data_IF_767097436351
#
_entry.id   IF_767097436351
#
_cell.length_a   1.000
_cell.length_b   1.000
_cell.length_c   1.000
_cell.angle_alpha   90.00
_cell.angle_beta   90.00
_cell.angle_gamma   90.00
#
_symmetry.space_group_name_H-M   'P 1'
#
loop_
_entity.id
_entity.type
_entity.pdbx_description
1 polymer ?
#
# COMPACT_ATOMS: atom_id res chain seq x y z
N UNK A 1 8.85 -37.81 -10.15
CA UNK A 1 9.23 -36.42 -9.81
C UNK A 1 8.94 -35.98 -8.40
N UNK A 2 9.57 -34.78 -7.50
CA UNK A 2 9.44 -34.80 -6.34
C UNK A 2 8.25 -34.13 -6.33
N UNK A 3 7.22 -34.45 -5.21
CA UNK A 3 5.94 -33.69 -5.00
C UNK A 3 5.99 -32.88 -4.29
N UNK A 4 6.01 -31.14 -4.40
CA UNK A 4 5.79 -30.44 -3.59
C UNK A 4 4.26 -29.65 -3.40
N UNK A 5 5.02 -29.74 -2.04
CA UNK A 5 3.22 -29.11 -1.26
C UNK A 5 3.51 -27.68 -0.72
N UNK A 6 2.12 -26.98 -2.40
CA UNK A 6 1.79 -25.24 -2.16
C UNK A 6 0.69 -25.04 -1.02
N UNK A 7 1.00 -24.24 -0.03
CA UNK A 7 -0.29 -24.16 0.75
C UNK A 7 -0.53 -22.45 0.33
N UNK A 8 -1.75 -21.97 0.33
CA UNK A 8 -2.11 -20.58 0.49
C UNK A 8 -2.66 -20.65 1.65
N UNK A 9 -2.42 -19.20 2.64
CA UNK A 9 -2.61 -19.29 4.22
C UNK A 9 -3.98 -18.63 4.26
N UNK A 10 -4.20 -17.81 3.16
CA UNK A 10 -5.32 -16.56 3.47
C UNK A 10 -5.64 -16.17 1.93
N UNK A 11 -6.71 -15.89 1.55
CA UNK A 11 -7.35 -15.07 0.52
C UNK A 11 -8.27 -14.25 0.38
N UNK A 12 -8.78 -13.44 -0.30
CA UNK A 12 -10.08 -12.48 -0.45
C UNK A 12 -10.84 -12.63 -1.75
N UNK A 13 -10.50 -13.55 -2.59
CA UNK A 13 -11.38 -13.70 -3.70
C UNK A 13 -12.11 -15.23 -3.51
N UNK A 14 -13.37 -15.15 -4.67
CA UNK A 14 -13.79 -16.68 -4.13
C UNK A 14 -13.55 -17.20 -4.99
N UNK A 15 -12.46 -17.93 -5.80
CA UNK A 15 -11.88 -18.35 -6.59
C UNK A 15 -10.21 -19.02 -6.77
N UNK A 16 -9.90 -19.74 -6.79
CA UNK A 16 -8.05 -20.08 -6.89
C UNK A 16 -7.82 -20.36 -8.74
N UNK A 17 -8.72 -20.14 -9.75
CA UNK A 17 -8.53 -20.66 -11.25
C UNK A 17 -7.65 -19.72 -12.07
N UNK A 18 -7.43 -19.11 -11.52
CA UNK A 18 -5.82 -18.42 -12.42
C UNK A 18 -4.41 -18.83 -11.35
N UNK A 19 -4.02 -18.96 -10.11
CA UNK A 19 -3.00 -19.58 -9.61
C UNK A 19 -2.71 -20.63 -9.50
N UNK A 20 -3.94 -21.87 -9.97
CA UNK A 20 -3.94 -23.19 -10.31
C UNK A 20 -4.07 -23.39 -11.88
N UNK A 21 -4.13 -22.73 -12.32
CA UNK A 21 -4.13 -22.69 -13.96
C UNK A 21 -2.27 -21.89 -14.21
N UNK A 22 -1.82 -21.35 -13.53
CA UNK A 22 -0.49 -21.28 -13.70
C UNK A 22 0.49 -22.25 -12.96
N UNK A 23 0.10 -23.41 -11.76
CA UNK A 23 0.51 -24.57 -11.31
C UNK A 23 0.86 -25.24 -11.57
N UNK A 24 -0.39 -25.47 -12.42
CA UNK A 24 -0.32 -26.74 -13.54
C UNK A 24 0.18 -26.80 -14.83
N UNK A 25 0.66 -25.92 -15.31
CA UNK A 25 1.34 -25.71 -16.05
C UNK A 25 2.59 -25.66 -16.51
N UNK A 26 3.17 -25.91 -14.80
CA UNK A 26 5.06 -25.78 -14.97
C UNK A 26 5.02 -27.56 -14.82
N UNK A 27 4.32 -28.39 -14.75
CA UNK A 27 4.42 -29.49 -15.06
C UNK A 27 5.21 -30.31 -13.82
N UNK A 28 5.01 -29.54 -12.61
CA UNK A 28 5.39 -29.87 -11.54
C UNK A 28 4.49 -31.05 -10.87
N UNK A 29 4.68 -32.07 -10.03
CA UNK A 29 3.88 -32.60 -9.18
C UNK A 29 3.23 -31.81 -7.87
N UNK A 30 2.40 -31.19 -8.20
CA UNK A 30 1.70 -30.76 -7.34
C UNK A 30 0.35 -30.61 -5.85
N UNK A 31 0.53 -30.71 -4.34
CA UNK A 31 -0.49 -30.86 -3.93
C UNK A 31 -1.09 -29.27 -3.42
N UNK A 32 -1.68 -28.86 -3.67
CA UNK A 32 -2.60 -27.47 -3.37
C UNK A 32 -3.41 -27.46 -1.91
N UNK A 33 -2.85 -27.17 -1.14
CA UNK A 33 -3.94 -26.69 0.16
C UNK A 33 -4.31 -25.58 0.66
N UNK A 34 -5.33 -25.15 0.64
CA UNK A 34 -6.02 -23.79 0.72
C UNK A 34 -6.78 -23.63 2.20
N UNK A 35 -6.37 -22.95 2.51
CA UNK A 35 -6.43 -22.33 4.25
C UNK A 35 -7.35 -21.13 4.05
N UNK A 36 -8.06 -20.51 5.06
CA UNK A 36 -8.17 -19.08 5.68
C UNK A 36 -8.22 -18.49 7.03
N UNK A 37 -6.91 -19.07 7.14
CA UNK A 37 -6.09 -19.06 8.73
C UNK A 37 -4.98 -17.87 8.46
N UNK A 38 -4.94 -16.69 9.67
CA UNK A 38 -4.35 -15.43 9.27
C UNK A 38 -3.06 -15.25 10.95
N UNK A 39 -3.91 -16.07 11.62
CA UNK A 39 -3.29 -16.03 13.04
C UNK A 39 -2.09 -17.05 13.01
N UNK A 40 -0.63 -16.49 13.61
CA UNK A 40 0.40 -17.51 13.21
C UNK A 40 -0.35 -18.99 14.57
N UNK A 41 -0.37 -18.67 15.25
CA UNK A 41 -0.68 -19.95 16.18
C UNK A 41 -1.53 -20.88 15.59
N UNK A 42 -2.57 -20.70 13.94
CA UNK A 42 -3.53 -21.23 13.89
C UNK A 42 -3.02 -21.78 12.56
N UNK A 43 -1.83 -21.60 12.19
CA UNK A 43 -0.75 -21.53 11.35
C UNK A 43 -0.23 -23.21 11.20
N UNK A 44 0.46 -22.76 12.38
CA UNK A 44 1.85 -23.62 12.83
C UNK A 44 1.38 -24.89 12.45
N UNK A 45 0.11 -25.51 12.72
CA UNK A 45 0.06 -27.05 12.74
C UNK A 45 -0.17 -27.61 10.75
N UNK A 46 0.04 -26.67 10.32
CA UNK A 46 -0.45 -26.63 9.49
C UNK A 46 0.59 -26.29 7.92
N UNK A 47 2.01 -26.15 8.34
CA UNK A 47 2.68 -25.51 7.52
C UNK A 47 3.80 -26.59 7.88
N UNK A 48 4.02 -27.84 8.27
CA UNK A 48 5.55 -28.55 8.32
C UNK A 48 5.46 -28.84 7.30
N UNK A 49 4.74 -28.92 6.60
CA UNK A 49 5.01 -30.18 4.90
C UNK A 49 5.47 -29.03 3.72
N UNK A 50 5.02 -28.02 3.63
CA UNK A 50 4.59 -27.07 2.95
C UNK A 50 7.08 -26.85 2.39
N UNK A 51 6.49 -26.42 0.77
CA UNK A 51 7.44 -26.41 0.01
C UNK A 51 7.53 -24.74 -0.46
N UNK A 52 6.18 -24.63 -0.26
CA UNK A 52 5.87 -23.00 -0.64
C UNK A 52 4.69 -22.45 0.39
N UNK A 53 4.61 -20.71 0.03
CA UNK A 53 3.77 -20.48 0.67
C UNK A 53 3.06 -19.31 -0.47
N UNK A 54 2.10 -19.10 0.01
CA UNK A 54 1.41 -17.91 -0.88
C UNK A 54 0.49 -17.21 0.44
N UNK A 55 0.47 -15.94 0.49
CA UNK A 55 0.30 -15.42 1.59
C UNK A 55 -0.43 -13.85 1.11
N UNK A 56 -1.35 -13.63 1.80
CA UNK A 56 -2.26 -12.09 1.94
C UNK A 56 -1.83 -12.05 2.67
N UNK A 57 -2.39 -11.81 3.69
CA UNK A 57 -2.69 -10.74 5.15
C UNK A 57 -2.19 -11.64 6.15
N UNK A 58 -2.14 -13.01 6.04
CA UNK A 58 -1.48 -13.86 7.47
C UNK A 58 -0.42 -13.58 7.74
N UNK A 59 -0.02 -13.38 8.86
CA UNK A 59 1.33 -13.31 9.92
C UNK A 59 2.16 -14.19 9.86
N UNK A 60 3.44 -14.27 9.08
CA UNK A 60 4.75 -15.06 9.25
C UNK A 60 5.47 -15.25 10.05
N UNK A 61 5.70 -14.74 10.99
CA UNK A 61 6.78 -14.65 12.09
C UNK A 61 7.43 -15.82 12.13
N UNK A 62 8.98 -15.61 12.95
CA UNK A 62 9.57 -16.53 13.22
C UNK A 62 9.31 -17.88 13.42
N UNK A 63 7.85 -17.78 14.62
CA UNK A 63 7.34 -19.03 14.72
C UNK A 63 7.18 -20.14 13.59
N UNK A 64 6.14 -19.44 12.76
CA UNK A 64 5.29 -19.99 12.15
C UNK A 64 6.70 -20.87 10.80
N UNK A 65 7.91 -19.39 10.27
CA UNK A 65 8.94 -19.88 9.87
C UNK A 65 9.93 -20.69 9.96
N UNK A 66 9.98 -20.68 11.69
CA UNK A 66 10.62 -22.38 12.37
C UNK A 66 9.53 -23.79 11.74
N UNK A 67 8.81 -23.47 11.53
CA UNK A 67 7.64 -25.13 11.76
C UNK A 67 7.52 -25.48 9.93
N UNK A 68 8.59 -24.67 9.43
CA UNK A 68 8.29 -25.13 7.84
C UNK A 68 9.34 -25.25 7.17
N UNK A 69 10.55 -26.60 7.33
CA UNK A 69 11.28 -26.87 7.69
C UNK A 69 11.67 -27.02 6.25
N UNK A 70 11.14 -27.23 5.55
CA UNK A 70 11.29 -27.90 3.73
C UNK A 70 10.48 -26.26 2.76
N UNK A 71 10.07 -25.30 3.40
CA UNK A 71 9.65 -24.45 2.65
C UNK A 71 10.77 -23.41 2.13
N UNK A 72 10.55 -23.10 1.04
CA UNK A 72 11.98 -22.48 -0.30
C UNK A 72 11.47 -21.04 -0.53
N UNK A 73 10.08 -21.11 -0.59
CA UNK A 73 9.50 -19.31 -1.14
C UNK A 73 8.27 -19.28 0.13
N UNK A 74 8.20 -18.07 0.35
CA UNK A 74 6.84 -17.54 0.55
C UNK A 74 6.44 -16.33 -0.77
N UNK A 75 5.35 -16.42 -1.22
CA UNK A 75 4.99 -15.63 -2.31
C UNK A 75 3.84 -14.54 -1.94
N UNK A 76 4.04 -13.31 -2.03
CA UNK A 76 2.83 -12.68 -1.51
C UNK A 76 2.35 -11.94 -2.35
N UNK A 77 0.66 -12.17 -1.97
CA UNK A 77 -0.07 -11.08 -3.11
C UNK A 77 0.14 -9.98 -2.74
N UNK A 78 0.66 -8.79 -3.36
CA UNK A 78 1.18 -7.25 -3.21
C UNK A 78 2.28 -6.84 -3.18
N UNK A 79 2.50 -5.57 -2.72
CA UNK A 79 3.94 -4.85 -2.78
C UNK A 79 4.70 -4.73 -1.20
N UNK A 80 3.33 -4.56 -0.51
CA UNK A 80 4.04 -4.90 1.13
C UNK A 80 4.21 -5.94 1.86
N UNK A 81 5.75 -6.08 3.03
CA UNK A 81 5.90 -7.79 2.99
C UNK A 81 5.80 -7.05 4.81
N UNK A 82 5.50 -6.51 5.37
CA UNK A 82 5.23 -5.91 6.91
C UNK A 82 4.64 -7.25 7.94
N UNK A 83 3.96 -7.83 7.07
CA UNK A 83 3.99 -9.04 8.05
C UNK A 83 4.53 -10.34 7.69
N UNK A 84 5.75 -10.40 7.44
CA UNK A 84 6.72 -11.34 7.23
C UNK A 84 7.83 -10.89 7.83
N UNK A 85 8.56 -11.69 8.68
CA UNK A 85 9.91 -11.65 9.25
C UNK A 85 10.91 -12.49 8.45
N UNK A 86 11.28 -11.06 7.60
CA UNK A 86 12.46 -11.39 6.61
C UNK A 86 13.79 -11.73 7.14
N UNK A 87 13.75 -11.25 8.47
CA UNK A 87 15.13 -12.28 8.69
C UNK A 87 15.20 -13.46 8.94
N UNK A 88 14.52 -14.06 9.85
CA UNK A 88 13.85 -15.08 9.91
C UNK A 88 13.88 -16.40 8.56
N UNK A 89 13.49 -15.63 7.44
CA UNK A 89 13.14 -16.43 6.49
C UNK A 89 14.93 -16.28 5.37
N UNK A 90 15.23 -15.02 5.63
CA UNK A 90 16.35 -15.21 5.04
C UNK A 90 17.77 -15.96 5.54
N UNK A 91 17.81 -16.17 7.27
CA UNK A 91 18.36 -17.16 7.99
C UNK A 91 18.34 -18.28 7.64
N UNK A 92 17.28 -18.76 7.10
CA UNK A 92 16.76 -20.60 6.59
C UNK A 92 16.88 -20.46 4.89
N UNK A 93 17.34 -19.44 4.45
CA UNK A 93 17.74 -19.36 2.65
C UNK A 93 16.03 -19.20 1.88
N UNK A 94 14.95 -18.86 2.77
CA UNK A 94 13.41 -18.87 2.09
C UNK A 94 13.75 -17.41 1.06
N UNK A 95 13.22 -17.57 0.08
CA UNK A 95 12.75 -16.87 -0.57
C UNK A 95 11.69 -15.86 -0.27
N UNK A 96 11.76 -14.50 -0.08
CA UNK A 96 10.72 -13.82 0.32
C UNK A 96 10.25 -13.11 -1.15
N UNK A 97 9.34 -13.72 -2.01
CA UNK A 97 9.05 -12.65 -3.34
C UNK A 97 7.69 -11.75 -3.01
N UNK A 98 7.12 -11.12 -3.98
CA UNK A 98 6.57 -9.69 -3.98
C UNK A 98 5.87 -10.15 -5.40
N UNK A 99 5.20 -9.03 -5.80
CA UNK A 99 4.55 -8.41 -6.94
C UNK A 99 4.49 -6.61 -6.84
N UNK A 100 5.37 -6.62 -7.07
CA UNK A 100 6.04 -4.57 -7.20
C UNK A 100 5.45 -3.97 -8.11
N UNK A 101 4.35 -4.52 -9.18
CA UNK A 101 4.68 -3.55 -10.29
C UNK A 101 2.87 -3.67 -10.69
N UNK A 102 2.45 -4.33 -9.92
CA UNK A 102 0.81 -4.75 -10.37
C UNK A 102 -0.23 -3.69 -10.23
N UNK A 103 -0.06 -2.50 -9.88
CA UNK A 103 -0.88 -1.83 -9.20
C UNK A 103 -0.16 -0.22 -8.99
N UNK A 104 0.63 0.25 -9.93
CA UNK A 104 1.28 1.43 -10.22
C UNK A 104 0.32 2.10 -10.58
N UNK A 105 -0.59 1.80 -11.90
CA UNK A 105 -1.37 2.55 -12.46
C UNK A 105 -2.74 3.26 -11.37
N UNK A 106 -3.24 1.67 -10.75
CA UNK A 106 -4.11 1.99 -10.21
C UNK A 106 -4.72 2.85 -8.69
N UNK A 107 -3.13 2.63 -7.96
CA UNK A 107 -2.96 3.61 -6.76
C UNK A 107 -2.53 4.61 -7.28
N UNK A 108 -2.04 5.02 -8.36
CA UNK A 108 -1.38 6.77 -8.80
C UNK A 108 -2.95 7.26 -9.23
N UNK A 109 -3.58 6.23 -9.81
CA UNK A 109 -4.73 7.08 -10.30
C UNK A 109 -5.96 7.13 -9.28
N UNK A 110 -5.86 6.11 -8.53
CA UNK A 110 -6.74 6.69 -7.35
C UNK A 110 -6.26 8.35 -6.10
N UNK A 111 -4.96 7.81 -5.81
CA UNK A 111 -4.00 9.34 -5.47
C UNK A 111 -4.90 10.60 -6.47
N UNK A 112 -4.94 10.58 -7.34
CA UNK A 112 -5.06 11.76 -8.37
C UNK A 112 -6.38 11.80 -8.36
N UNK A 113 -7.50 10.47 -7.85
CA UNK A 113 -8.94 10.79 -7.73
C UNK A 113 -9.19 11.33 -6.40
N UNK A 114 -8.22 11.34 -5.50
CA UNK A 114 -8.31 12.24 -3.93
C UNK A 114 -7.84 13.27 -4.19
N UNK A 115 -6.85 13.93 -5.11
CA UNK A 115 -6.81 14.95 -4.97
C UNK A 115 -7.48 15.74 -5.66
N UNK A 116 -8.40 15.53 -6.20
CA UNK A 116 -10.05 15.73 -7.40
C UNK A 116 -10.27 16.01 -6.48
N UNK A 117 -11.18 15.06 -5.79
CA UNK A 117 -12.12 14.99 -4.98
C UNK A 117 -12.36 16.05 -3.30
N UNK A 118 -10.65 16.52 -2.66
CA UNK A 118 -10.68 17.57 -1.50
C UNK A 118 -10.43 18.37 -2.62
N UNK A 119 -10.09 18.62 -3.57
CA UNK A 119 -10.10 19.99 -3.80
C UNK A 119 -11.25 20.58 -4.21
N UNK A 120 -12.36 19.68 -4.80
CA UNK A 120 -13.22 20.01 -5.43
C UNK A 120 -14.40 19.75 -4.24
N UNK A 121 -14.49 19.13 -3.51
CA UNK A 121 -15.54 18.28 -2.39
C UNK A 121 -16.38 17.88 -2.78
N UNK A 122 -16.12 16.39 -4.09
CA UNK A 122 -16.76 15.97 -4.60
C UNK A 122 -18.20 14.97 -3.84
N UNK A 123 -17.19 14.32 -2.55
CA UNK A 123 -18.02 13.87 -1.76
C UNK A 123 -18.95 14.75 -1.16
N UNK A 124 -18.62 15.62 -0.67
CA UNK A 124 -19.57 16.53 0.16
C UNK A 124 -20.59 17.29 -0.58
N UNK A 125 -20.23 17.39 -1.63
CA UNK A 125 -21.91 18.30 -2.75
C UNK A 125 -22.42 16.86 -3.12
N UNK A 126 -22.13 15.87 -3.53
CA UNK A 126 -22.77 14.43 -3.63
C UNK A 126 -23.90 14.52 -2.51
N UNK A 127 -23.04 14.66 -1.22
CA UNK A 127 -23.98 14.04 0.15
C UNK A 127 -24.97 15.44 0.16
N UNK A 128 -24.84 16.32 0.12
CA UNK A 128 -25.58 17.77 -0.05
C UNK A 128 -26.42 17.73 -0.92
N UNK A 129 -26.52 17.54 -2.00
CA UNK A 129 -27.50 17.13 -3.80
C UNK A 129 -28.43 16.08 -2.82
N UNK A 130 -28.09 15.06 -2.42
CA UNK A 130 -28.50 13.65 -1.75
C UNK A 130 -29.75 14.13 -0.71
N UNK A 131 -29.16 15.07 0.24
CA UNK A 131 -30.11 15.59 0.97
C UNK A 131 -31.26 16.35 0.94
N UNK A 132 -31.41 16.71 -0.35
CA UNK A 132 -32.26 17.55 -1.31
C UNK A 132 -31.83 18.80 -1.08
N UNK A 133 -30.63 19.15 -0.55
CA UNK A 133 -30.09 20.53 -1.44
C UNK A 133 -29.44 20.82 -2.35
N UNK A 134 -29.99 22.16 -2.91
CA UNK A 134 -29.35 22.35 -4.48
C UNK A 134 -29.16 24.01 -4.44
N UNK A 135 -27.88 24.29 -5.10
CA UNK A 135 -27.26 25.69 -5.18
C UNK A 135 -25.41 25.34 -4.92
N UNK A 136 -24.95 27.22 -5.36
CA UNK A 136 -23.58 26.98 -4.93
C UNK A 136 -22.77 27.74 -4.16
N UNK A 137 -24.09 28.37 -3.10
CA UNK A 137 -23.74 29.01 -2.05
C UNK A 137 -24.52 29.07 -0.85
N UNK A 138 -24.27 29.42 0.29
CA UNK A 138 -22.80 28.98 0.95
C UNK A 138 -22.94 27.58 0.90
N UNK A 139 -21.32 27.21 0.46
CA UNK A 139 -21.32 25.69 1.18
C UNK A 139 -20.79 25.61 2.07
N UNK A 140 -20.95 24.53 2.89
CA UNK A 140 -20.17 24.59 4.53
C UNK A 140 -18.65 24.33 4.29
N UNK A 141 -18.19 23.74 3.32
CA UNK A 141 -16.68 23.62 3.15
C UNK A 141 -15.95 24.65 2.49
N UNK A 142 -16.75 25.71 2.34
CA UNK A 142 -15.97 27.05 1.51
C UNK A 142 -15.61 26.61 -0.18
N UNK A 143 -15.48 27.85 -0.75
CA UNK A 143 -15.41 28.21 -2.48
C UNK A 143 -13.92 27.01 -2.61
N UNK A 144 -13.90 26.29 -3.59
CA UNK A 144 -12.96 25.23 -4.17
C UNK A 144 -11.74 26.30 -4.53
N UNK A 145 -10.58 26.43 -4.41
CA UNK A 145 -9.56 26.77 -4.73
C UNK A 145 -9.44 25.68 -6.22
N UNK A 146 -8.30 26.57 -7.37
CA UNK A 146 -8.08 26.65 -8.82
C UNK A 146 -6.83 25.08 -8.16
N UNK A 147 -6.86 24.22 -9.04
CA UNK A 147 -5.74 23.37 -8.36
C UNK A 147 -4.36 23.63 -9.12
N UNK A 148 -4.48 23.95 -10.43
CA UNK A 148 -3.38 24.32 -11.36
C UNK A 148 -2.87 25.38 -10.64
N UNK A 149 -1.23 25.06 -10.25
CA UNK A 149 -0.61 26.09 -9.09
C UNK A 149 -0.24 25.78 -7.97
N UNK A 150 -1.51 24.95 -7.07
CA UNK A 150 -0.94 24.23 -6.05
C UNK A 150 0.02 23.28 -5.99
N UNK A 151 0.68 23.14 -4.84
CA UNK A 151 1.67 22.07 -4.85
C UNK A 151 1.34 20.70 -4.14
N UNK A 152 1.84 19.71 -4.43
CA UNK A 152 2.24 18.41 -4.12
C UNK A 152 3.13 18.02 -3.74
N UNK A 153 3.05 17.47 -2.17
CA UNK A 153 4.18 17.13 -1.79
C UNK A 153 4.37 15.59 -1.86
N UNK A 154 5.00 14.47 -2.06
CA UNK A 154 5.03 13.20 -2.53
C UNK A 154 6.18 12.45 -1.70
N UNK A 155 5.72 12.23 -0.25
CA UNK A 155 6.34 11.09 0.58
C UNK A 155 7.07 9.69 -0.33
N UNK A 156 7.88 9.52 -0.45
CA UNK A 156 8.26 7.97 -1.23
C UNK A 156 8.16 7.96 -2.95
N UNK A 157 9.13 8.02 -3.50
CA UNK A 157 9.61 8.11 -4.93
C UNK A 157 9.84 6.69 -5.45
N UNK A 158 9.33 5.93 -5.24
CA UNK A 158 9.38 4.71 -5.52
C UNK A 158 8.55 4.54 -6.75
N UNK A 159 8.19 3.41 -7.48
CA UNK A 159 7.75 3.27 -8.49
C UNK A 159 6.41 4.03 -8.91
N UNK A 160 5.43 3.75 -7.70
CA UNK A 160 4.05 4.49 -7.40
C UNK A 160 3.81 5.94 -7.51
N UNK A 161 4.91 6.64 -6.47
CA UNK A 161 5.17 7.98 -6.51
C UNK A 161 5.97 8.72 -7.51
N UNK A 162 6.55 8.45 -8.19
CA UNK A 162 7.00 9.04 -9.66
C UNK A 162 5.65 9.12 -10.91
N UNK A 163 4.83 7.89 -10.53
CA UNK A 163 3.92 8.19 -11.59
C UNK A 163 2.52 9.14 -11.34
N UNK A 164 2.22 8.90 -9.79
CA UNK A 164 1.36 9.94 -9.23
C UNK A 164 2.37 11.33 -9.80
N UNK A 165 3.31 11.75 -9.68
CA UNK A 165 4.07 13.01 -9.72
C UNK A 165 4.10 13.52 -11.48
N UNK A 166 4.07 12.38 -12.06
CA UNK A 166 3.97 12.73 -13.61
C UNK A 166 2.24 13.02 -14.10
N UNK A 167 1.25 12.00 -13.33
CA UNK A 167 0.01 12.62 -13.58
C UNK A 167 -0.02 14.08 -13.23
N UNK A 168 0.17 13.98 -11.90
CA UNK A 168 0.27 15.49 -11.28
C UNK A 168 0.26 16.84 -11.87
N UNK A 169 1.56 16.25 -12.87
CA UNK A 169 2.68 17.78 -13.65
C UNK A 169 1.12 17.68 -14.63
N UNK A 170 0.27 16.61 -14.83
CA UNK A 170 -0.47 17.01 -16.08
C UNK A 170 -1.09 17.70 -15.88
N UNK A 171 -1.91 17.76 -14.47
CA UNK A 171 -2.70 18.78 -13.93
C UNK A 171 -2.18 20.11 -13.40
N UNK A 172 -1.30 20.51 -13.57
CA UNK A 172 -0.40 21.89 -13.87
C UNK A 172 -0.13 22.06 -11.89
N UNK A 173 0.05 20.79 -10.92
CA UNK A 173 0.42 20.89 -9.51
C UNK A 173 1.97 21.76 -9.99
N UNK A 174 2.79 22.16 -9.08
CA UNK A 174 3.94 21.99 -8.41
C UNK A 174 4.41 20.93 -7.56
N UNK A 175 5.30 20.75 -7.66
CA UNK A 175 5.73 18.86 -7.29
C UNK A 175 7.31 19.09 -5.99
N UNK A 176 6.81 18.41 -5.28
CA UNK A 176 7.92 18.81 -3.96
C UNK A 176 7.61 16.73 -3.77
N UNK A 177 9.12 16.65 -3.69
CA UNK A 177 9.44 15.40 -3.28
C UNK A 177 10.28 14.89 -2.08
N UNK A 178 9.95 14.05 -1.19
CA UNK A 178 11.05 13.32 -0.20
C UNK A 178 10.85 11.92 -0.39
N UNK A 179 12.07 11.50 0.01
CA UNK A 179 12.73 10.36 -0.42
C UNK A 179 14.85 10.11 -0.02
N UNK A 180 14.78 9.71 1.21
CA UNK A 180 16.32 9.78 1.36
C UNK A 180 17.36 9.05 0.18
N UNK A 181 16.45 8.19 -0.01
CA UNK A 181 17.62 6.99 -0.97
C UNK A 181 17.05 7.46 -2.59
N UNK A 182 16.38 8.75 -2.76
CA UNK A 182 16.72 8.24 -4.43
C UNK A 182 17.50 9.35 -4.79
N UNK A 183 18.38 9.56 -5.51
CA UNK A 183 18.99 10.35 -5.90
C UNK A 183 18.52 11.39 -7.15
N UNK A 184 18.89 12.65 -7.03
CA UNK A 184 18.24 13.83 -8.06
C UNK A 184 18.00 13.24 -9.61
N UNK A 185 18.90 12.75 -10.19
CA UNK A 185 18.71 12.30 -11.76
C UNK A 185 17.81 11.13 -11.54
N UNK A 186 17.57 10.45 -10.40
CA UNK A 186 16.67 9.29 -10.67
C UNK A 186 15.05 10.07 -10.51
N UNK A 187 15.07 11.16 -10.47
CA UNK A 187 13.56 11.93 -10.66
C UNK A 187 13.67 12.93 -12.00
N UNK A 188 14.40 12.90 -12.80
CA UNK A 188 15.11 13.78 -13.68
C UNK A 188 13.80 13.78 -14.94
N UNK A 189 13.68 15.35 -15.09
CA UNK A 189 12.31 15.14 -16.38
C UNK A 189 10.65 14.94 -15.80
N UNK A 190 10.89 14.87 -14.25
CA UNK A 190 9.54 14.73 -13.50
C UNK A 190 9.17 15.78 -12.81
N UNK A 191 9.56 17.05 -13.38
CA UNK A 191 9.69 18.54 -12.55
C UNK A 191 9.69 17.84 -10.95
N UNK A 192 10.06 17.62 -10.34
CA UNK A 192 10.20 17.65 -8.73
C UNK A 192 11.51 18.01 -8.24
N UNK A 193 10.71 18.85 -7.26
CA UNK A 193 11.98 19.39 -6.86
C UNK A 193 12.17 18.63 -5.35
N UNK A 194 13.30 17.89 -5.18
CA UNK A 194 13.40 17.27 -4.15
C UNK A 194 13.86 18.45 -3.15
N UNK A 195 13.44 18.17 -1.65
CA UNK A 195 13.53 19.12 -0.57
C UNK A 195 13.29 17.94 0.72
N UNK A 196 13.53 18.80 1.69
CA UNK A 196 13.86 18.13 3.28
C UNK A 196 12.03 17.76 3.21
N UNK A 197 11.95 16.67 4.72
CA UNK A 197 10.70 16.41 4.96
C UNK A 197 9.54 17.79 5.60
N UNK A 198 10.31 18.27 6.33
CA UNK A 198 9.67 19.10 7.35
C UNK A 198 9.63 20.81 5.84
N UNK A 199 10.29 21.21 4.64
CA UNK A 199 10.22 22.02 3.67
C UNK A 199 8.96 21.33 2.58
N UNK A 200 9.03 20.24 2.26
CA UNK A 200 7.76 19.89 2.19
C UNK A 200 6.36 19.75 2.45
N UNK A 201 6.48 19.50 4.12
CA UNK A 201 5.34 19.69 4.85
C UNK A 201 4.78 21.31 4.84
N UNK A 202 5.82 22.04 5.13
CA UNK A 202 5.01 24.07 4.61
C UNK A 202 4.80 24.35 3.64
N UNK A 203 5.35 23.92 2.36
CA UNK A 203 5.48 24.02 1.24
C UNK A 203 4.41 23.18 0.53
N UNK A 204 3.35 22.30 0.87
CA UNK A 204 2.12 21.51 0.42
C UNK A 204 0.94 21.46 0.64
N UNK A 205 0.35 21.85 -0.49
CA UNK A 205 -1.28 21.91 -0.27
C UNK A 205 -1.90 21.09 0.16
N UNK A 206 -1.27 19.71 -0.99
CA UNK A 206 -1.56 18.26 -0.29
C UNK A 206 -0.37 17.39 -0.18
N UNK A 207 -0.10 16.58 0.05
CA UNK A 207 0.85 15.99 0.95
C UNK A 207 0.44 14.69 0.62
N UNK A 208 1.17 13.17 0.08
CA UNK A 208 0.64 12.06 -0.24
C UNK A 208 1.99 11.09 0.10
N UNK A 209 1.60 9.92 0.38
CA UNK A 209 2.59 8.91 1.20
C UNK A 209 2.40 7.39 0.21
N UNK A 210 3.93 7.48 -0.03
CA UNK A 210 3.78 6.32 -0.88
C UNK A 210 5.31 5.70 -0.97
N UNK A 211 6.26 6.23 0.43
CA UNK A 211 6.89 5.12 1.06
C UNK A 211 6.68 3.39 1.61
N UNK A 212 7.43 3.31 1.89
CA UNK A 212 7.53 1.34 2.68
C UNK A 212 6.96 1.55 3.91
N UNK A 213 6.61 0.70 4.66
CA UNK A 213 6.36 0.57 6.06
C UNK A 213 7.71 -0.14 6.74
N UNK A 214 8.85 0.73 7.23
CA UNK A 214 9.83 0.03 8.03
C UNK A 214 10.08 1.03 9.17
N UNK A 215 10.87 0.72 9.83
CA UNK A 215 10.93 1.38 11.26
C UNK A 215 11.15 2.38 11.14
N UNK A 216 11.84 3.21 10.02
CA UNK A 216 12.66 4.34 9.80
C UNK A 216 11.15 5.48 9.07
N UNK A 217 10.08 4.67 8.81
CA UNK A 217 8.84 5.14 8.31
C UNK A 217 7.64 5.30 9.80
N UNK A 218 7.55 3.97 10.25
CA UNK A 218 6.64 4.00 11.19
C UNK A 218 6.73 5.27 12.23
N UNK A 219 5.03 5.92 12.05
CA UNK A 219 5.34 7.32 12.84
C UNK A 219 5.91 8.18 12.36
N UNK A 220 5.84 8.04 11.16
CA UNK A 220 6.75 8.97 10.20
C UNK A 220 5.75 10.78 10.24
N UNK A 221 4.93 11.11 10.38
CA UNK A 221 3.98 11.90 10.44
C UNK A 221 2.85 11.72 11.59
N UNK A 222 4.05 12.32 12.84
CA UNK A 222 3.00 12.44 13.73
C UNK A 222 2.51 13.73 14.16
N UNK A 223 2.61 14.34 15.26
CA UNK A 223 2.11 15.19 15.86
C UNK A 223 2.86 16.81 15.88
N UNK A 224 3.98 16.19 16.13
CA UNK A 224 4.90 17.63 15.09
C UNK A 224 5.42 18.11 13.62
N UNK A 225 4.60 16.50 12.63
CA UNK A 225 5.09 17.03 11.26
C UNK A 225 3.49 17.24 11.04
N UNK A 226 2.39 16.96 11.60
CA UNK A 226 1.29 17.45 10.96
C UNK A 226 1.07 19.11 11.66
N UNK A 227 1.56 19.79 12.62
CA UNK A 227 1.28 20.92 12.80
C UNK A 227 2.65 21.97 11.52
N UNK A 228 3.01 21.30 11.08
CA UNK A 228 3.95 21.68 9.95
C UNK A 228 2.98 22.38 8.55
N UNK A 229 2.08 21.31 8.26
CA UNK A 229 1.00 21.56 7.16
C UNK A 229 0.76 22.85 7.33
N UNK A 230 -0.13 23.06 6.41
CA UNK A 230 -0.66 24.62 6.13
C UNK A 230 -2.41 23.65 6.88
N UNK A 231 -3.14 25.26 7.48
CA UNK A 231 -4.16 24.68 8.07
C UNK A 231 -5.69 24.48 6.18
N UNK A 232 -5.47 24.63 5.28
CA UNK A 232 -5.66 24.40 4.28
C UNK A 232 -5.19 23.07 3.68
N UNK A 233 -4.15 22.45 4.22
CA UNK A 233 -3.52 20.90 3.35
C UNK A 233 -4.32 20.07 3.70
N UNK A 234 -4.16 19.11 2.73
CA UNK A 234 -5.03 17.69 3.12
C UNK A 234 -3.32 16.71 2.89
N UNK A 235 -3.86 15.65 4.15
CA UNK A 235 -3.08 14.52 3.68
C UNK A 235 -3.68 13.25 3.05
N UNK A 236 -3.31 12.50 2.03
CA UNK A 236 -3.49 11.37 1.51
C UNK A 236 -2.32 10.43 2.00
N UNK A 237 -3.07 9.11 2.47
CA UNK A 237 -2.32 7.66 2.90
C UNK A 237 -2.51 6.62 1.86
N UNK A 238 -1.50 6.48 1.23
CA UNK A 238 -1.86 4.91 -0.36
C UNK A 238 -1.04 4.02 -0.06
N UNK A 239 -0.28 4.15 1.66
CA UNK A 239 1.02 3.53 1.72
C UNK A 239 1.02 2.30 2.58
N UNK A 240 0.91 2.69 3.78
CA UNK A 240 0.37 1.71 5.42
C UNK A 240 -0.08 2.93 6.39
N UNK A 241 -0.98 2.36 7.02
CA UNK A 241 -1.73 3.59 8.48
C UNK A 241 -1.06 3.55 9.26
N UNK A 242 0.23 2.78 9.69
CA UNK A 242 1.30 3.42 10.78
C UNK A 242 2.41 4.32 10.39
N UNK A 243 2.38 4.55 9.08
CA UNK A 243 3.46 5.68 8.80
C UNK A 243 2.67 6.75 9.32
N UNK A 244 1.56 6.53 9.22
CA UNK A 244 1.02 8.32 10.45
C UNK A 244 0.76 7.89 11.67
N UNK A 245 0.99 8.85 12.84
CA UNK A 245 0.27 8.42 13.91
C UNK A 245 -1.35 8.38 14.30
N UNK A 246 -2.27 7.51 14.22
CA UNK A 246 -3.47 7.74 13.95
C UNK A 246 -4.15 8.60 14.97
N UNK A 247 -3.88 8.50 16.33
CA UNK A 247 -4.12 9.70 17.14
C UNK A 247 -3.69 10.79 17.12
N UNK A 248 -2.61 11.47 16.51
CA UNK A 248 -2.31 12.63 15.94
C UNK A 248 -2.79 13.01 15.13
N UNK A 249 -3.08 12.23 14.17
CA UNK A 249 -4.36 12.74 12.69
C UNK A 249 -5.61 12.90 13.29
N UNK A 250 -6.35 12.42 13.89
CA UNK A 250 -7.77 13.04 14.34
C UNK A 250 -7.42 13.85 15.36
N UNK A 251 -6.40 13.98 16.13
CA UNK A 251 -6.34 15.38 16.42
C UNK A 251 -6.47 16.52 15.68
N UNK A 252 -5.78 16.40 14.57
CA UNK A 252 -5.10 17.91 13.84
C UNK A 252 -6.87 17.68 13.03
N UNK A 253 -7.44 16.51 12.49
CA UNK A 253 -8.58 16.63 11.78
C UNK A 253 -9.35 17.53 12.28
N UNK A 254 -9.84 17.26 13.72
CA UNK A 254 -10.88 17.64 14.50
C UNK A 254 -10.88 18.83 15.04
N UNK A 255 -9.44 19.38 14.86
CA UNK A 255 -9.26 20.65 15.33
C UNK A 255 -9.39 21.59 14.13
N UNK A 256 -9.28 20.94 13.00
CA UNK A 256 -9.43 21.90 11.68
C UNK A 256 -8.01 22.36 11.66
N UNK A 257 -6.99 21.66 11.79
CA UNK A 257 -5.56 22.71 11.87
C UNK A 257 -4.60 22.04 10.72
N UNK A 258 -5.35 21.21 9.80
CA UNK A 258 -5.19 20.65 8.40
C UNK A 258 -6.98 20.46 8.14
N UNK A 259 -7.04 20.95 6.70
CA UNK A 259 -8.17 20.76 6.43
C UNK A 259 -8.73 19.40 6.07
N UNK A 260 -8.08 18.38 6.07
CA UNK A 260 -8.91 17.17 5.93
C UNK A 260 -8.22 15.94 5.02
N UNK A 261 -8.24 14.60 5.10
CA UNK A 261 -7.33 14.05 4.63
C UNK A 261 -8.16 13.08 3.46
N UNK A 262 -7.32 12.02 3.00
CA UNK A 262 -7.36 10.60 2.18
C UNK A 262 -7.08 9.58 2.33
N UNK A 263 -7.46 8.65 2.99
CA UNK A 263 -6.60 7.22 3.64
C UNK A 263 -7.32 6.16 3.10
N UNK A 264 -6.49 5.22 2.08
CA UNK A 264 -7.10 4.15 1.82
C UNK A 264 -6.49 3.10 2.49
N UNK A 265 -5.77 3.24 3.93
CA UNK A 265 -5.07 2.64 4.62
C UNK A 265 -5.36 3.26 5.92
N UNK A 266 -5.34 2.62 7.22
CA UNK A 266 -5.39 2.87 8.47
C UNK A 266 -4.71 1.84 9.72
N UNK A 267 -4.57 2.58 10.74
CA UNK A 267 -3.31 1.92 11.76
C UNK A 267 -4.08 0.64 12.05
N UNK A 268 -5.23 0.04 12.00
CA UNK A 268 -5.97 -1.16 12.46
C UNK A 268 -6.90 -1.20 11.18
N UNK A 269 -6.26 -2.55 10.34
CA UNK A 269 -7.85 -3.29 9.33
C UNK A 269 -8.16 -4.21 9.35
N UNK A 270 -9.48 -4.68 9.53
CA UNK A 270 -10.78 -3.61 9.77
C UNK A 270 -10.80 -2.26 10.72
N UNK A 271 -10.83 -1.13 10.46
CA UNK A 271 -11.47 -0.33 11.97
C UNK A 271 -12.31 -1.12 12.36
N UNK A 272 -12.87 -0.44 13.68
CA UNK A 272 -13.29 -0.37 14.49
C UNK A 272 -14.34 0.26 14.32
N UNK A 273 -16.11 -0.12 14.25
CA UNK A 273 -16.98 0.65 13.39
C UNK A 273 -16.95 1.71 14.74
N UNK A 274 -16.06 2.08 16.12
CA UNK A 274 -16.59 2.93 16.79
C UNK A 274 -15.21 4.17 16.93
N UNK A 275 -14.26 3.79 15.93
CA UNK A 275 -13.56 5.24 15.86
C UNK A 275 -13.68 6.33 15.49
N UNK A 276 -13.04 7.16 16.24
CA UNK A 276 -13.67 8.50 16.34
C UNK A 276 -13.31 9.19 15.17
N UNK A 277 -12.24 8.27 14.19
CA UNK A 277 -11.83 8.94 12.88
C UNK A 277 -12.51 8.67 12.12
N UNK A 278 -13.51 7.79 11.96
CA UNK A 278 -14.34 7.15 10.99
C UNK A 278 -15.76 8.23 10.81
N UNK A 279 -16.14 8.93 12.28
CA UNK A 279 -16.93 9.78 12.20
C UNK A 279 -16.49 11.20 11.93
N UNK A 280 -15.93 11.63 11.56
CA UNK A 280 -15.18 13.24 11.11
C UNK A 280 -15.81 12.88 9.28
N UNK A 281 -16.29 14.66 9.28
CA UNK A 281 -17.30 14.57 7.55
C UNK A 281 -15.56 15.30 6.71
N UNK A 282 -14.42 15.70 6.85
CA UNK A 282 -13.52 16.12 6.64
C UNK A 282 -12.87 15.05 6.44
N UNK A 283 -12.45 13.21 5.94
CA UNK A 283 -11.96 12.39 5.84
C UNK A 283 -12.96 11.60 4.58
N UNK A 284 -12.15 11.14 3.70
CA UNK A 284 -12.48 10.44 2.68
C UNK A 284 -11.72 8.96 3.07
N UNK A 285 -12.52 7.56 2.80
CA UNK A 285 -11.98 6.78 3.25
C UNK A 285 -12.14 5.53 1.96
N UNK A 286 -11.04 4.49 1.66
CA UNK A 286 -11.49 3.74 0.88
C UNK A 286 -10.86 2.30 1.77
N UNK A 287 -11.85 1.15 1.60
CA UNK A 287 -11.29 0.10 2.53
C UNK A 287 -9.59 -0.94 1.69
N UNK A 288 -9.06 -0.08 2.00
CA UNK A 288 -7.61 -0.74 1.35
C UNK A 288 -7.65 -1.61 -0.05
N UNK A 289 -8.45 -0.36 -1.01
CA UNK A 289 -8.82 -1.02 -2.58
C UNK A 289 -8.08 -0.07 -3.40
N UNK A 290 -7.22 0.96 -3.37
CA UNK A 290 -7.03 1.41 -3.80
C UNK A 290 -5.88 0.77 -5.38
N UNK A 291 -5.52 -0.59 -4.62
CA UNK A 291 -4.29 -1.49 -5.66
C UNK A 291 -5.60 -2.10 -6.79
N UNK A 292 -7.14 -1.73 -6.64
CA UNK A 292 -7.63 -3.08 -7.22
C UNK A 292 -8.28 -2.56 -8.54
N UNK A 293 -7.98 -3.31 -9.66
CA UNK A 293 -8.62 -3.36 -11.09
C UNK A 293 -9.01 -4.79 -11.76
N UNK A 294 -9.45 -5.09 -12.47
CA UNK A 294 -9.68 -6.29 -13.14
C UNK A 294 -7.84 -7.41 -13.51
N UNK A 295 -7.64 -5.75 -14.22
CA UNK A 295 -6.01 -6.07 -14.88
C UNK A 295 -5.14 -6.51 -13.97
N UNK A 296 -5.23 -5.49 -12.39
CA UNK A 296 -4.02 -5.68 -11.31
C UNK A 296 -4.51 -6.67 -10.87
N UNK A 297 -5.21 -7.09 -10.47
CA UNK A 297 -6.14 -8.41 -9.64
C UNK A 297 -5.23 -9.88 -10.58
N UNK A 298 -5.77 -9.61 -11.45
CA UNK A 298 -5.37 -10.98 -12.38
C UNK A 298 -3.75 -11.12 -13.07
N UNK A 299 -2.88 -9.84 -12.65
CA UNK A 299 -1.51 -9.77 -12.83
C UNK A 299 -1.13 -10.14 -11.60
N UNK A 300 -1.58 -9.97 -10.29
CA UNK A 300 -1.03 -10.29 -8.79
C UNK A 300 -1.88 -11.64 -8.50
N UNK A 301 -2.27 -12.64 -9.14
CA UNK A 301 -2.71 -13.73 -8.86
C UNK A 301 -1.78 -14.49 -9.43
N UNK A 302 -1.55 -14.21 -10.96
CA UNK A 302 -0.26 -15.08 -11.89
C UNK A 302 0.71 -14.94 -11.67
N UNK A 303 1.42 -13.75 -11.38
CA UNK A 303 2.61 -13.39 -10.74
C UNK A 303 3.23 -14.09 -9.44
N UNK A 304 2.24 -14.14 -8.64
CA UNK A 304 2.58 -14.71 -7.28
C UNK A 304 2.51 -16.18 -7.09
N UNK A 305 1.45 -16.70 -7.87
CA UNK A 305 2.00 -18.12 -8.52
C UNK A 305 3.17 -18.58 -9.45
N UNK A 306 3.08 -17.79 -10.21
CA UNK A 306 4.65 -17.80 -11.17
C UNK A 306 5.84 -17.69 -10.15
N UNK A 307 6.10 -16.92 -9.23
CA UNK A 307 6.84 -16.93 -8.48
C UNK A 307 7.12 -18.09 -7.54
N UNK A 308 6.23 -18.92 -6.99
CA UNK A 308 6.36 -19.80 -6.64
C UNK A 308 6.83 -21.00 -7.53
N UNK A 309 6.36 -21.18 -8.57
CA UNK A 309 6.71 -21.82 -9.72
C UNK A 309 8.17 -22.10 -10.17
N UNK A 310 8.56 -20.72 -10.27
CA UNK A 310 9.95 -20.11 -10.62
C UNK A 310 11.12 -20.91 -9.35
N UNK A 311 10.66 -20.62 -7.85
CA UNK A 311 11.61 -21.45 -6.96
C UNK A 311 11.37 -22.88 -7.21
N UNK A 312 10.50 -23.26 -7.51
CA UNK A 312 10.42 -24.62 -7.27
C UNK A 312 10.90 -25.27 -7.94
N UNK A 313 11.40 -24.44 -9.14
CA UNK A 313 12.40 -24.70 -10.45
C UNK A 313 13.54 -24.51 -10.42
N UNK A 314 14.25 -24.09 -9.48
CA UNK A 314 15.46 -23.27 -9.09
C UNK A 314 16.11 -22.37 -9.93
N UNK A 315 14.88 -21.39 -10.04
CA UNK A 315 15.02 -20.32 -11.20
C UNK A 315 15.09 -19.01 -9.74
N UNK A 316 15.39 -17.52 -10.00
CA UNK A 316 14.80 -16.66 -9.01
C UNK A 316 13.61 -15.95 -9.58
N UNK A 317 12.75 -15.59 -9.14
CA UNK A 317 11.81 -14.42 -9.34
C UNK A 317 11.92 -12.98 -9.80
N UNK A 318 11.74 -12.34 -10.73
CA UNK A 318 11.90 -11.27 -10.71
C UNK A 318 11.83 -10.29 -9.41
N UNK A 319 11.16 -10.24 -8.73
CA UNK A 319 10.84 -9.49 -7.05
C UNK A 319 11.26 -10.44 -6.36
N UNK A 320 12.73 -10.58 -5.39
CA UNK A 320 12.99 -10.91 -4.44
C UNK A 320 13.32 -9.52 -3.34
N UNK A 321 12.52 -9.79 -2.31
CA UNK A 321 12.61 -8.82 -1.27
C UNK A 321 13.88 -8.72 -0.50
N UNK A 322 14.11 -9.95 -0.11
CA UNK A 322 15.67 -10.57 0.82
C UNK A 322 16.67 -10.71 -0.22
N UNK A 323 16.62 -10.32 -1.48
CA UNK A 323 17.54 -10.80 -2.52
C UNK A 323 19.10 -10.63 -2.28
N UNK A 324 19.52 -9.05 -0.93
CA UNK A 324 20.35 -8.90 -0.49
C UNK A 324 20.99 -9.69 0.89
N UNK A 325 19.89 -10.27 1.37
CA UNK A 325 20.17 -10.95 2.35
C UNK A 325 20.45 -12.44 1.95
N UNK A 326 20.46 -13.19 0.62
CA UNK A 326 20.37 -14.37 0.75
C UNK A 326 21.91 -14.00 -0.72
N UNK A 327 22.57 -13.25 -1.45
CA UNK A 327 23.04 -13.28 -2.02
C UNK A 327 22.82 -13.21 -3.39
N UNK A 328 21.67 -13.20 -3.80
CA UNK A 328 21.30 -13.29 -5.31
C UNK A 328 21.60 -12.01 -5.89
#
# INVERSE_FOLDING_TARGET
MPSYTVILTDFGEPDWDLETQVLSASGLDLKLLRLQLKDPEQLIPHVAEADALIVQWASIDRRVIAAMPRCRVISRYGIGVDMIDLAAASERGIIVANVHDYCIEEVSTQTIGFIIDLNRHTVEQNQHVRAGRWGAAPLPFGAPRRLKGQTLGIIGLGNIGRVVAQKAGCLGLRLLGYDPYVASDAVDGLGIQLVGLDELLRGSDFVSIHCPLVDETRGLIGAAQLALMQPDAYLINMARGPIVDQAALYQALASRSIAGAALDVLAVEPPDPGDALLQLDNVIFTPHSSSWSRESLAQLRRSTAQNVVDVLLDRVPPSVVNRRALGL
#
